data_IF_923226621034
#
_entry.id   IF_923226621034
#
_cell.length_a   1.000
_cell.length_b   1.000
_cell.length_c   1.000
_cell.angle_alpha   90.00
_cell.angle_beta   90.00
_cell.angle_gamma   90.00
#
_symmetry.space_group_name_H-M   'P 1'
#
loop_
_entity.id
_entity.type
_entity.pdbx_description
1 polymer ?
#
# COMPACT_ATOMS: atom_id res chain seq x y z
N UNK A 1 -18.66 -1.55 -5.63
CA UNK A 1 -19.05 -1.52 -7.45
C UNK A 1 -17.95 -2.52 -7.59
N UNK A 2 -18.07 -3.09 -8.63
CA UNK A 2 -17.43 -3.79 -9.72
C UNK A 2 -15.15 -3.07 -9.68
N UNK A 3 -15.60 -2.21 -10.03
CA UNK A 3 -14.18 -1.11 -9.84
C UNK A 3 -13.51 -1.25 -8.40
N UNK A 4 -14.42 -1.18 -7.58
CA UNK A 4 -13.91 -1.55 -6.10
C UNK A 4 -13.31 -2.49 -5.96
N UNK A 5 -13.90 -3.82 -6.31
CA UNK A 5 -12.73 -5.09 -6.35
C UNK A 5 -11.85 -5.02 -7.11
N UNK A 6 -12.21 -4.78 -8.18
CA UNK A 6 -10.76 -4.80 -9.41
C UNK A 6 -9.28 -3.95 -8.98
N UNK A 7 -9.74 -2.41 -8.09
CA UNK A 7 -8.82 -2.06 -7.45
C UNK A 7 -8.45 -2.52 -6.35
N UNK A 8 -9.14 -2.99 -5.57
CA UNK A 8 -8.66 -4.09 -4.24
C UNK A 8 -7.93 -5.23 -4.49
N UNK A 9 -7.65 -5.76 -5.92
CA UNK A 9 -7.31 -7.05 -6.24
C UNK A 9 -6.15 -6.39 -6.64
N UNK A 10 -5.95 -5.15 -7.52
CA UNK A 10 -4.56 -4.34 -7.89
C UNK A 10 -3.78 -4.20 -6.90
N UNK A 11 -4.63 -3.47 -5.40
CA UNK A 11 -3.77 -3.34 -4.50
C UNK A 11 -2.81 -4.44 -3.57
N UNK A 12 -3.92 -5.30 -3.55
CA UNK A 12 -3.11 -6.84 -3.11
C UNK A 12 -2.15 -7.41 -4.04
N UNK A 13 -2.52 -7.40 -5.14
CA UNK A 13 -1.28 -7.87 -6.34
C UNK A 13 -0.07 -6.63 -5.84
N UNK A 14 0.24 -5.41 -5.71
CA UNK A 14 1.08 -4.48 -5.42
C UNK A 14 1.72 -4.64 -3.72
N UNK A 15 1.13 -5.17 -3.04
CA UNK A 15 1.55 -5.15 -1.03
C UNK A 15 0.53 -6.49 -0.84
N UNK A 16 1.84 -7.37 -0.82
CA UNK A 16 1.28 -8.70 -0.29
C UNK A 16 0.70 -8.59 1.51
N UNK A 17 -0.59 -7.74 1.12
CA UNK A 17 -1.04 -8.17 2.86
C UNK A 17 -1.26 -9.31 2.79
N UNK A 18 -1.21 -9.81 4.49
CA UNK A 18 -1.81 -10.94 4.84
C UNK A 18 -3.70 -11.19 4.85
N UNK A 19 -4.16 -11.81 4.32
CA UNK A 19 -5.48 -12.67 4.43
C UNK A 19 -5.69 -13.44 5.85
N UNK A 20 -6.41 -13.14 6.42
CA UNK A 20 -7.22 -14.17 7.49
C UNK A 20 -7.98 -15.18 7.03
N UNK A 21 -8.16 -15.92 8.06
CA UNK A 21 -8.56 -17.70 7.49
C UNK A 21 -10.16 -16.98 7.07
N UNK A 22 -10.97 -15.89 7.76
CA UNK A 22 -11.61 -15.45 7.70
C UNK A 22 -12.12 -15.00 6.42
N UNK A 23 -11.34 -14.76 6.18
CA UNK A 23 -11.32 -13.70 4.42
C UNK A 23 -11.28 -12.64 4.28
N UNK A 24 -10.96 -11.91 5.60
CA UNK A 24 -10.19 -10.46 6.34
C UNK A 24 -8.94 -9.86 5.85
N UNK A 25 -8.77 -9.00 5.31
CA UNK A 25 -7.07 -8.40 4.76
C UNK A 25 -6.52 -7.27 6.13
N UNK A 26 -5.40 -7.33 6.84
CA UNK A 26 -4.56 -6.99 7.54
C UNK A 26 -3.93 -5.82 6.48
N UNK A 27 -3.78 -4.82 7.47
CA UNK A 27 -2.98 -3.56 6.69
C UNK A 27 -2.71 -2.98 7.42
N UNK A 28 -2.11 -1.39 7.44
CA UNK A 28 -1.24 -1.09 8.22
C UNK A 28 -1.84 0.53 8.50
N UNK A 29 -1.98 1.17 9.45
CA UNK A 29 -2.34 2.74 9.89
C UNK A 29 -1.77 3.42 10.65
N UNK A 30 -0.92 4.60 10.32
CA UNK A 30 -0.45 5.58 10.82
C UNK A 30 -1.49 6.16 11.93
N UNK A 31 -1.16 6.86 12.88
CA UNK A 31 -2.21 7.67 13.72
C UNK A 31 -1.30 8.52 15.01
N UNK A 32 -1.84 9.27 15.17
CA UNK A 32 -1.38 10.38 16.50
C UNK A 32 -0.90 9.63 18.09
N UNK A 33 0.05 9.88 18.41
CA UNK A 33 0.78 9.09 19.93
C UNK A 33 -0.72 9.18 20.99
N UNK A 34 -2.20 9.81 20.96
CA UNK A 34 -2.86 9.62 21.21
C UNK A 34 -3.90 8.56 20.78
N UNK A 35 -3.96 7.95 19.75
CA UNK A 35 -4.80 7.20 18.86
C UNK A 35 -5.72 8.45 18.33
N UNK A 36 -5.87 8.97 18.09
CA UNK A 36 -6.59 10.06 17.25
C UNK A 36 -5.82 9.93 15.55
N UNK A 37 -6.93 10.13 14.55
CA UNK A 37 -6.63 10.29 13.01
C UNK A 37 -5.64 11.77 13.14
N UNK A 38 -4.35 11.61 12.48
CA UNK A 38 -3.83 12.76 11.63
C UNK A 38 -4.62 14.07 11.62
N UNK A 39 -5.90 13.55 10.74
CA UNK A 39 -6.97 14.77 10.40
C UNK A 39 -8.32 14.62 10.69
N UNK A 40 -9.22 15.02 10.79
CA UNK A 40 -10.29 15.34 10.91
C UNK A 40 -11.22 16.18 9.67
N UNK A 41 -12.43 15.17 9.59
CA UNK A 41 -13.66 15.82 8.96
C UNK A 41 -14.27 16.05 9.56
N UNK A 42 -15.50 17.16 9.16
CA UNK A 42 -16.90 17.59 9.81
C UNK A 42 -17.84 16.80 8.88
N UNK A 43 -17.37 16.48 7.52
CA UNK A 43 -18.88 16.03 6.89
C UNK A 43 -18.55 14.71 6.25
N UNK A 44 -17.90 14.19 7.44
CA UNK A 44 -17.83 12.50 7.54
C UNK A 44 -18.98 12.09 8.42
N UNK A 45 -19.69 11.07 8.16
CA UNK A 45 -20.63 10.33 9.01
C UNK A 45 -20.13 8.99 9.58
N UNK A 46 -19.33 9.58 10.76
CA UNK A 46 -19.54 8.13 11.50
C UNK A 46 -20.49 7.50 12.04
N UNK A 47 -20.72 6.31 11.18
CA UNK A 47 -21.66 5.39 11.89
C UNK A 47 -21.28 4.56 13.00
N UNK A 48 -19.88 4.07 12.88
CA UNK A 48 -19.51 3.51 14.40
C UNK A 48 -17.63 4.00 14.93
N UNK A 49 -17.85 4.31 15.66
CA UNK A 49 -16.31 5.26 16.29
C UNK A 49 -16.41 6.41 17.57
N UNK A 50 -15.49 6.54 17.67
CA UNK A 50 -15.49 7.37 18.62
C UNK A 50 -14.25 9.10 17.96
N UNK A 51 -15.56 10.26 18.04
CA UNK A 51 -14.62 11.56 17.55
C UNK A 51 -14.33 12.61 18.48
N UNK A 52 -13.49 13.42 18.26
CA UNK A 52 -13.23 14.52 18.76
C UNK A 52 -13.42 15.79 18.73
N UNK A 53 -13.66 16.80 19.19
CA UNK A 53 -14.16 18.31 18.30
C UNK A 53 -13.62 18.43 17.13
N UNK A 54 -12.43 17.98 17.16
CA UNK A 54 -11.83 18.46 15.77
C UNK A 54 -12.58 17.57 14.18
N UNK A 55 -13.09 16.63 15.03
CA UNK A 55 -13.33 15.55 13.75
C UNK A 55 -12.67 14.41 13.50
N UNK A 56 -11.40 13.80 14.73
CA UNK A 56 -10.78 13.03 14.59
C UNK A 56 -11.16 11.95 15.11
N UNK A 57 -10.64 10.75 14.34
CA UNK A 57 -11.34 9.43 14.82
C UNK A 57 -10.45 8.87 16.05
N UNK A 58 -10.77 7.98 16.73
CA UNK A 58 -10.20 7.25 17.71
C UNK A 58 -10.17 5.68 17.21
N UNK A 59 -8.48 5.65 17.40
CA UNK A 59 -8.04 4.10 16.59
C UNK A 59 -7.95 3.21 18.32
N UNK A 60 -8.03 3.29 18.92
CA UNK A 60 -7.58 2.77 20.37
C UNK A 60 -7.88 1.41 19.81
N UNK A 61 -6.90 0.21 20.58
CA UNK A 61 -7.05 -1.18 19.78
C UNK A 61 -8.49 -1.96 20.54
N UNK A 62 -8.49 -2.59 19.46
CA UNK A 62 -10.46 -3.31 19.76
C UNK A 62 -11.09 -2.41 18.93
N UNK A 63 -11.03 -1.15 18.82
CA UNK A 63 -11.66 -0.52 18.15
C UNK A 63 -12.63 -0.22 17.04
N UNK A 64 -13.51 -0.87 16.70
CA UNK A 64 -14.14 -0.98 15.27
C UNK A 64 -14.63 0.60 14.63
N UNK A 65 -14.29 1.22 13.70
CA UNK A 65 -14.49 2.32 12.35
C UNK A 65 -15.33 1.78 11.63
N UNK A 66 -16.44 2.92 11.34
CA UNK A 66 -17.09 2.65 10.50
C UNK A 66 -17.23 4.18 10.39
N UNK A 67 -17.49 4.46 8.63
CA UNK A 67 -18.16 5.89 8.00
C UNK A 67 -19.10 5.05 6.80
N UNK A 68 -20.25 6.15 6.85
CA UNK A 68 -20.90 5.83 6.06
C UNK A 68 -20.65 5.98 4.57
N UNK A 69 -20.41 4.65 3.90
CA UNK A 69 -19.79 4.54 2.72
C UNK A 69 -20.13 5.50 1.57
N UNK A 70 -20.89 6.22 1.77
CA UNK A 70 -21.14 7.54 0.63
C UNK A 70 -20.44 8.76 0.49
N UNK A 71 -19.64 8.90 2.36
CA UNK A 71 -18.64 9.69 2.43
C UNK A 71 -17.07 9.25 2.47
N UNK A 72 -17.31 8.28 1.59
CA UNK A 72 -15.76 7.39 0.86
C UNK A 72 -15.31 7.84 -0.17
N UNK A 73 -14.51 8.62 -0.89
CA UNK A 73 -14.84 8.97 -2.44
C UNK A 73 -14.00 7.59 -2.95
N UNK A 74 -14.74 7.48 -4.25
CA UNK A 74 -14.32 6.15 -4.97
C UNK A 74 -13.56 6.49 -6.04
N UNK A 75 -13.05 7.85 -6.52
CA UNK A 75 -12.29 8.36 -7.36
C UNK A 75 -11.05 8.40 -7.15
N UNK A 76 -10.01 7.24 -7.55
CA UNK A 76 -8.56 6.65 -7.86
C UNK A 76 -7.78 8.17 -7.63
N UNK A 77 -8.23 9.14 -8.53
CA UNK A 77 -7.61 10.18 -9.22
C UNK A 77 -7.24 11.17 -7.97
N UNK A 78 -8.45 11.37 -6.64
CA UNK A 78 -8.37 11.85 -6.26
C UNK A 78 -7.47 12.23 -4.64
N UNK A 79 -6.28 12.27 -5.15
CA UNK A 79 -5.03 11.83 -3.64
C UNK A 79 -5.26 11.71 -2.71
N UNK A 80 -5.89 13.21 -2.60
CA UNK A 80 -6.13 13.78 -0.99
C UNK A 80 -7.52 13.61 -0.58
N UNK A 81 -8.40 12.78 0.03
CA UNK A 81 -9.72 12.78 -0.16
C UNK A 81 -10.24 11.64 1.32
N UNK A 82 -11.84 11.74 1.14
CA UNK A 82 -12.36 11.51 2.24
C UNK A 82 -12.42 9.92 2.25
N UNK A 83 -12.26 9.68 3.50
CA UNK A 83 -12.67 8.18 3.93
C UNK A 83 -11.92 7.46 4.61
N UNK A 84 -11.88 6.47 5.38
CA UNK A 84 -10.71 5.56 6.26
C UNK A 84 -9.78 5.16 5.21
N UNK A 85 -8.47 5.50 5.38
CA UNK A 85 -6.97 5.07 4.87
C UNK A 85 -6.13 3.91 5.70
N UNK A 86 -5.80 3.27 4.53
CA UNK A 86 -5.22 2.01 5.94
C UNK A 86 -3.98 2.05 4.43
N UNK A 87 -2.89 1.45 4.69
CA UNK A 87 -1.84 1.27 3.82
C UNK A 87 -0.83 0.54 3.80
N UNK A 88 0.11 0.18 3.32
CA UNK A 88 1.37 -0.88 3.42
C UNK A 88 2.18 -0.45 4.92
N UNK A 89 3.16 -1.31 5.39
CA UNK A 89 3.86 -1.07 6.91
C UNK A 89 4.53 0.98 6.08
N UNK A 90 5.60 0.84 5.32
CA UNK A 90 5.69 1.82 4.68
C UNK A 90 5.33 3.55 4.74
N UNK A 91 3.98 3.03 3.96
CA UNK A 91 3.29 4.34 3.82
C UNK A 91 2.77 4.72 5.36
N UNK A 92 1.76 3.71 6.30
CA UNK A 92 1.37 4.01 7.80
C UNK A 92 2.73 4.54 8.62
N UNK A 93 3.23 3.73 8.51
CA UNK A 93 4.66 4.04 9.45
C UNK A 93 5.60 5.91 9.21
N UNK A 94 5.20 6.21 8.07
CA UNK A 94 5.57 7.93 7.56
C UNK A 94 4.56 8.27 8.06
N UNK A 95 3.31 8.25 7.85
CA UNK A 95 2.42 8.58 8.51
C UNK A 95 2.57 8.90 9.78
N UNK A 96 2.88 8.27 10.84
CA UNK A 96 2.67 7.75 11.84
C UNK A 96 3.23 9.04 12.50
N UNK A 97 4.91 9.74 11.87
CA UNK A 97 5.40 10.86 12.28
C UNK A 97 5.65 10.77 13.47
N UNK A 98 6.25 9.42 14.88
CA UNK A 98 6.31 9.13 15.72
C UNK A 98 5.00 8.64 16.80
N UNK A 99 3.97 8.52 16.09
CA UNK A 99 3.03 8.56 16.82
C UNK A 99 2.78 7.26 16.71
N UNK A 100 1.63 6.40 16.65
CA UNK A 100 1.53 4.97 16.95
C UNK A 100 1.19 4.57 15.44
N UNK A 101 1.59 3.52 15.21
CA UNK A 101 1.55 2.00 14.23
C UNK A 101 0.80 1.06 14.35
N UNK A 102 -0.53 0.80 13.80
CA UNK A 102 -1.23 -0.03 13.84
C UNK A 102 -1.42 -0.79 13.03
N UNK A 103 -1.79 -1.97 13.62
CA UNK A 103 -2.23 -3.28 12.51
C UNK A 103 -3.83 -2.97 12.63
N UNK A 104 -4.70 -3.33 11.37
CA UNK A 104 -6.26 -3.34 11.23
C UNK A 104 -6.45 -4.04 10.16
N UNK A 105 -7.50 -5.14 10.59
CA UNK A 105 -8.17 -5.97 9.54
C UNK A 105 -9.17 -5.02 9.38
N UNK A 106 -9.66 -5.60 7.78
CA UNK A 106 -10.88 -5.34 7.60
C UNK A 106 -11.04 -6.32 6.21
N UNK A 107 -12.53 -6.11 5.83
CA UNK A 107 -13.61 -6.83 4.75
C UNK A 107 -13.43 -6.63 3.54
N UNK A 108 -13.08 -6.95 2.66
CA UNK A 108 -12.08 -7.28 1.05
C UNK A 108 -13.89 -6.25 0.98
N UNK A 109 -15.17 -6.46 0.81
CA UNK A 109 -16.62 -6.11 0.93
C UNK A 109 -16.55 -4.50 1.44
N UNK A 110 -15.47 -3.93 1.71
CA UNK A 110 -15.26 -2.47 3.06
C UNK A 110 -14.56 -1.40 1.58
N UNK A 111 -13.76 -2.13 1.27
CA UNK A 111 -13.04 -1.48 0.21
C UNK A 111 -14.19 -0.69 -0.73
N UNK A 112 -13.38 0.54 -1.16
CA UNK A 112 -13.96 1.58 -1.90
C UNK A 112 -13.20 1.89 -2.98
N UNK A 113 -11.52 2.41 -3.06
CA UNK A 113 -10.97 2.64 -4.04
C UNK A 113 -9.56 2.89 -3.22
N UNK A 114 -8.55 2.65 -4.53
CA UNK A 114 -7.07 2.22 -4.63
C UNK A 114 -6.53 3.88 -5.01
N UNK A 115 -6.25 5.10 -4.50
CA UNK A 115 -5.54 6.19 -5.03
C UNK A 115 -4.67 6.04 -5.72
N UNK A 116 -4.44 6.40 -6.71
CA UNK A 116 -2.98 6.20 -7.73
C UNK A 116 -1.74 6.66 -7.37
N UNK A 117 -1.98 7.74 -6.55
CA UNK A 117 -0.70 8.38 -5.62
C UNK A 117 0.16 7.44 -4.89
N UNK A 118 0.90 7.72 -4.13
CA UNK A 118 1.77 7.33 -3.43
C UNK A 118 2.25 5.27 -3.59
N UNK A 119 2.15 5.48 -5.18
CA UNK A 119 2.43 4.11 -5.90
C UNK A 119 1.86 2.91 -5.03
N UNK A 120 0.37 3.32 -5.03
CA UNK A 120 -0.42 2.53 -4.58
C UNK A 120 -0.56 1.90 -3.02
N UNK A 121 0.24 2.51 -2.64
CA UNK A 121 0.55 2.37 -1.15
C UNK A 121 -0.83 2.36 -0.18
N UNK A 122 -1.99 3.09 -0.66
CA UNK A 122 -2.89 3.58 0.64
C UNK A 122 -4.12 3.02 -0.08
N UNK A 123 -5.21 2.20 0.63
CA UNK A 123 -6.20 1.89 0.27
C UNK A 123 -7.53 2.81 0.99
N UNK A 124 -8.55 2.88 1.00
CA UNK A 124 -9.93 3.80 1.22
C UNK A 124 -10.84 2.78 1.53
N UNK A 125 -11.23 2.70 2.64
CA UNK A 125 -12.59 1.81 3.20
C UNK A 125 -13.38 2.78 3.98
N UNK A 126 -14.58 1.94 4.04
CA UNK A 126 -15.48 1.97 4.98
C UNK A 126 -15.93 1.56 6.49
N UNK A 127 -14.83 0.53 6.24
CA UNK A 127 -14.62 0.28 7.80
C UNK A 127 -13.51 -0.91 8.20
N UNK A 128 -13.04 -0.82 9.05
CA UNK A 128 -11.73 -1.76 9.70
C UNK A 128 -12.30 -1.66 11.02
N UNK A 129 -11.34 -2.31 12.00
CA UNK A 129 -11.28 -2.77 13.18
C UNK A 129 -9.58 -2.42 13.68
N UNK A 130 -9.38 -2.22 14.36
CA UNK A 130 -8.14 -2.00 14.88
C UNK A 130 -7.63 -2.89 15.75
N UNK A 131 -6.91 -3.92 15.42
CA UNK A 131 -6.44 -5.37 16.04
C UNK A 131 -4.99 -5.49 16.81
N UNK A 132 -4.39 -4.29 16.71
CA UNK A 132 -3.02 -4.25 17.93
C UNK A 132 -1.89 -2.83 17.32
N UNK A 133 -1.90 -2.41 18.50
CA UNK A 133 -0.33 -1.16 18.30
C UNK A 133 0.79 -2.34 18.12
N UNK A 134 1.32 -1.69 16.81
CA UNK A 134 2.49 -2.60 16.24
C UNK A 134 3.73 -1.30 16.32
N UNK A 135 3.73 0.22 17.03
CA UNK A 135 4.50 0.40 16.99
C UNK A 135 5.78 0.69 16.75
N UNK A 136 6.26 -0.65 18.38
CA UNK A 136 7.76 -0.82 18.44
C UNK A 136 8.02 -1.33 17.78
N UNK A 137 7.34 -2.64 16.25
CA UNK A 137 7.69 -3.32 15.98
C UNK A 137 8.32 -2.48 14.41
N UNK A 138 9.50 -3.20 14.14
CA UNK A 138 10.56 -2.29 13.39
C UNK A 138 10.36 -2.96 12.14
N UNK A 139 9.12 -4.25 11.69
CA UNK A 139 8.99 -4.54 10.61
C UNK A 139 7.97 -4.98 10.41
N UNK A 140 7.83 -5.04 8.80
CA UNK A 140 6.64 -5.24 8.31
C UNK A 140 6.49 -6.88 9.15
N UNK A 141 5.11 -7.52 8.88
CA UNK A 141 4.57 -8.49 9.26
C UNK A 141 5.24 -9.46 8.16
N UNK A 142 5.40 -10.10 7.89
CA UNK A 142 5.89 -11.38 6.62
C UNK A 142 4.57 -11.92 5.98
N UNK A 143 3.92 -12.39 7.50
CA UNK A 143 2.82 -13.51 6.79
C UNK A 143 1.92 -13.13 8.88
N UNK A 144 0.62 -13.53 8.35
CA UNK A 144 -0.41 -13.67 9.46
C UNK A 144 -0.09 -14.99 9.87
N UNK A 145 0.06 -15.34 11.46
CA UNK A 145 0.57 -16.63 12.25
C UNK A 145 -1.23 -16.73 13.16
N UNK A 146 -1.59 -17.70 13.18
CA UNK A 146 -3.08 -17.92 13.28
C UNK A 146 -2.84 -19.52 14.14
N UNK A 147 -3.39 -19.68 15.79
CA UNK A 147 -3.81 -20.44 16.20
C UNK A 147 -5.12 -20.29 16.55
N UNK A 148 -5.61 -21.82 16.11
CA UNK A 148 -7.09 -22.00 16.10
C UNK A 148 -8.03 -21.30 15.20
N UNK A 149 -7.51 -20.26 14.37
CA UNK A 149 -8.70 -19.61 13.74
C UNK A 149 -8.42 -18.13 14.94
N UNK A 150 -7.79 -17.93 15.12
CA UNK A 150 -7.65 -16.57 16.09
C UNK A 150 -6.02 -15.96 15.32
N UNK A 151 -6.14 -14.72 15.19
CA UNK A 151 -5.28 -13.87 14.50
C UNK A 151 -3.73 -13.94 15.85
N UNK A 152 -2.63 -14.04 15.86
CA UNK A 152 -1.87 -13.58 16.54
C UNK A 152 -0.87 -12.76 16.16
N UNK A 153 -1.45 -11.89 16.95
CA UNK A 153 -0.36 -10.26 16.06
C UNK A 153 0.88 -10.13 17.20
N UNK A 154 1.94 -10.54 16.33
CA UNK A 154 3.50 -9.77 17.12
C UNK A 154 3.64 -10.48 18.52
N UNK A 155 4.01 -11.47 19.00
CA UNK A 155 4.54 -11.20 20.49
C UNK A 155 5.74 -12.12 19.78
N UNK A 156 7.19 -11.60 20.38
CA UNK A 156 8.24 -11.49 20.87
C UNK A 156 8.05 -12.31 21.99
N UNK A 157 7.89 -13.63 21.63
CA UNK A 157 7.93 -14.58 22.96
C UNK A 157 8.57 -16.33 22.39
N UNK A 158 9.85 -16.14 22.46
CA UNK A 158 10.44 -17.47 22.81
C UNK A 158 10.16 -18.65 22.09
N UNK A 159 11.68 -19.19 20.97
CA UNK A 159 11.80 -20.23 21.16
C UNK A 159 10.87 -21.36 22.19
N UNK A 160 10.22 -22.05 21.81
CA UNK A 160 10.00 -23.38 21.88
C UNK A 160 10.16 -24.47 20.79
N UNK A 161 11.15 -24.99 20.41
CA UNK A 161 11.02 -25.76 19.83
C UNK A 161 9.47 -26.81 19.89
N UNK A 162 9.54 -26.98 18.16
CA UNK A 162 8.18 -28.09 18.21
C UNK A 162 8.86 -28.83 17.01
N UNK A 163 9.69 -29.49 16.71
CA UNK A 163 10.35 -30.92 16.47
C UNK A 163 9.88 -30.74 14.39
N UNK A 164 11.67 -30.96 14.06
CA UNK A 164 11.43 -31.63 12.74
C UNK A 164 10.43 -32.43 11.84
N UNK A 165 10.00 -31.82 10.82
CA UNK A 165 9.59 -33.07 9.86
C UNK A 165 8.99 -31.75 8.73
N UNK A 166 9.72 -31.32 7.83
CA UNK A 166 9.00 -30.84 6.48
C UNK A 166 10.23 -31.21 5.84
N UNK A 167 10.04 -31.82 5.02
CA UNK A 167 10.87 -32.13 3.36
C UNK A 167 11.82 -30.96 3.09
N UNK A 168 12.82 -31.20 2.82
CA UNK A 168 13.74 -30.26 1.89
C UNK A 168 13.11 -29.99 0.41
N UNK A 169 12.50 -28.52 0.34
CA UNK A 169 11.85 -27.78 -0.86
C UNK A 169 13.05 -26.36 -1.04
N UNK A 170 14.01 -26.94 -1.51
CA UNK A 170 15.13 -25.91 -1.95
C UNK A 170 13.82 -24.76 -2.95
N UNK A 171 13.65 -23.84 -2.29
CA UNK A 171 13.46 -22.49 -3.05
C UNK A 171 14.52 -21.59 -2.85
N UNK A 172 15.63 -20.99 -3.73
CA UNK A 172 16.21 -20.19 -3.96
C UNK A 172 15.61 -19.48 -4.97
N UNK A 173 14.70 -18.41 -4.05
CA UNK A 173 13.72 -17.83 -5.08
C UNK A 173 13.32 -16.31 -4.30
N UNK A 174 14.16 -16.12 -3.46
CA UNK A 174 13.73 -14.22 -2.65
C UNK A 174 14.58 -13.32 -3.36
N UNK A 175 15.38 -13.26 -4.14
CA UNK A 175 16.08 -11.79 -4.82
C UNK A 175 15.59 -11.86 -6.04
N UNK A 176 14.35 -12.36 -6.99
CA UNK A 176 13.87 -12.39 -7.88
C UNK A 176 12.85 -11.41 -7.55
N UNK A 177 11.88 -11.62 -6.65
CA UNK A 177 10.82 -11.26 -6.60
C UNK A 177 10.84 -9.79 -5.91
N UNK A 178 11.40 -8.94 -5.57
CA UNK A 178 11.66 -7.66 -5.30
C UNK A 178 12.26 -6.72 -6.59
N UNK A 179 12.99 -7.73 -7.21
CA UNK A 179 12.96 -6.78 -8.67
C UNK A 179 11.80 -7.02 -9.56
N UNK A 180 11.10 -7.58 -9.59
CA UNK A 180 9.80 -7.94 -10.12
C UNK A 180 8.86 -7.32 -9.63
N UNK A 181 8.74 -7.01 -8.41
CA UNK A 181 7.52 -6.01 -8.29
C UNK A 181 7.95 -4.23 -8.54
N UNK A 182 9.31 -4.07 -8.96
CA UNK A 182 9.63 -2.72 -8.69
C UNK A 182 9.83 -2.48 -9.95
N UNK A 183 9.95 -3.33 -10.99
CA UNK A 183 9.93 -3.24 -12.23
C UNK A 183 8.30 -3.04 -12.92
N UNK A 184 8.07 -3.85 -12.35
CA UNK A 184 5.66 -4.16 -12.53
C UNK A 184 5.38 -2.74 -12.20
N UNK A 185 5.36 -1.72 -10.84
CA UNK A 185 5.22 -0.90 -10.37
C UNK A 185 5.65 0.30 -11.51
N UNK A 186 6.75 -0.02 -11.93
CA UNK A 186 7.21 1.41 -13.04
C UNK A 186 6.18 1.12 -14.19
N UNK A 187 6.56 -0.21 -14.50
CA UNK A 187 5.76 -0.18 -15.62
C UNK A 187 4.42 0.58 -15.98
N UNK A 188 3.49 -0.32 -14.62
CA UNK A 188 2.00 0.69 -14.88
C UNK A 188 1.89 2.18 -14.42
N UNK A 189 2.93 2.60 -13.70
CA UNK A 189 2.79 4.04 -13.51
C UNK A 189 3.09 4.80 -14.88
N UNK A 190 3.83 4.51 -15.58
CA UNK A 190 4.26 4.55 -17.18
C UNK A 190 2.76 4.32 -18.21
N UNK A 191 2.46 3.10 -18.11
CA UNK A 191 1.16 2.86 -19.13
C UNK A 191 0.15 3.94 -18.03
N UNK A 192 -0.13 3.84 -17.03
CA UNK A 192 -1.40 4.65 -16.52
C UNK A 192 -0.81 6.43 -17.56
N UNK A 193 0.11 6.65 -17.05
CA UNK A 193 0.02 8.25 -17.67
C UNK A 193 0.32 8.27 -19.43
N UNK A 194 0.68 7.02 -19.93
CA UNK A 194 0.16 6.74 -21.94
C UNK A 194 -1.22 6.99 -21.47
N UNK A 195 -1.94 5.91 -21.04
CA UNK A 195 -3.33 5.93 -21.30
C UNK A 195 -4.29 7.66 -21.17
N UNK A 196 -3.69 8.64 -20.11
CA UNK A 196 -3.95 9.96 -20.05
C UNK A 196 -3.54 10.71 -20.96
N UNK A 197 -2.42 10.13 -21.76
CA UNK A 197 -1.63 11.10 -23.27
C UNK A 197 -0.68 11.59 -22.58
N UNK A 198 -0.34 11.29 -21.72
CA UNK A 198 1.10 11.92 -20.77
C UNK A 198 2.34 11.19 -20.99
N UNK A 199 3.39 11.61 -21.77
CA UNK A 199 4.70 10.94 -21.52
C UNK A 199 5.72 11.52 -20.83
N UNK A 200 5.54 10.48 -19.97
CA UNK A 200 6.46 11.16 -18.50
C UNK A 200 8.12 11.27 -18.74
N UNK A 201 8.92 11.82 -18.06
CA UNK A 201 10.02 12.37 -18.38
C UNK A 201 11.08 11.15 -17.39
N UNK A 202 12.18 10.29 -17.71
CA UNK A 202 12.37 9.30 -16.91
C UNK A 202 12.67 10.02 -15.51
N UNK A 203 12.62 11.14 -14.86
CA UNK A 203 13.30 11.55 -14.07
C UNK A 203 11.89 11.97 -12.74
N UNK A 204 10.96 11.63 -13.30
CA UNK A 204 9.34 11.64 -12.69
C UNK A 204 9.05 10.04 -12.37
N UNK A 205 9.57 9.45 -13.52
CA UNK A 205 9.50 7.89 -12.86
C UNK A 205 10.76 7.42 -11.86
N UNK A 206 11.98 8.21 -11.69
CA UNK A 206 12.65 7.79 -11.01
C UNK A 206 12.42 8.48 -9.54
N UNK A 207 11.60 9.95 -9.44
CA UNK A 207 10.75 10.59 -8.14
C UNK A 207 10.19 9.41 -7.50
N UNK A 208 9.92 8.67 -8.14
CA UNK A 208 8.64 7.04 -7.10
C UNK A 208 9.46 6.55 -6.12
N UNK A 209 8.96 6.57 -5.04
CA UNK A 209 9.50 6.19 -3.99
C UNK A 209 9.92 4.86 -3.61
N UNK A 210 8.63 3.91 -4.53
CA UNK A 210 9.91 2.64 -4.77
C UNK A 210 11.32 3.08 -5.24
N UNK A 211 10.80 3.59 -6.20
CA UNK A 211 12.77 3.88 -6.95
C UNK A 211 13.70 4.52 -6.01
N UNK A 212 13.69 4.88 -4.71
CA UNK A 212 14.47 5.91 -4.04
C UNK A 212 14.80 4.32 -3.34
N UNK A 213 13.45 3.93 -2.53
CA UNK A 213 13.38 2.56 -1.96
C UNK A 213 14.71 1.65 -2.17
N UNK A 214 14.65 1.09 -3.77
CA UNK A 214 15.40 0.28 -4.79
C UNK A 214 16.87 1.11 -4.69
N UNK A 215 17.02 2.06 -4.36
CA UNK A 215 18.38 2.95 -4.15
C UNK A 215 18.68 3.15 -6.38
N UNK A 216 17.57 2.96 -7.09
CA UNK A 216 17.54 3.08 -8.61
C UNK A 216 18.13 4.55 -8.71
N UNK A 217 19.39 5.08 -9.82
CA UNK A 217 19.79 5.72 -10.62
C UNK A 217 18.82 6.03 -11.51
N UNK A 218 18.87 7.37 -12.33
CA UNK A 218 18.06 7.49 -13.41
C UNK A 218 18.55 6.28 -14.97
N UNK A 219 19.58 6.05 -15.13
CA UNK A 219 20.19 4.69 -15.92
C UNK A 219 19.76 3.50 -15.31
N UNK A 220 19.41 2.87 -13.94
CA UNK A 220 18.90 2.37 -13.95
C UNK A 220 17.43 1.67 -14.56
N UNK A 221 16.64 3.13 -14.23
CA UNK A 221 15.53 3.16 -14.10
C UNK A 221 14.88 3.01 -15.88
N UNK A 222 16.26 3.99 -16.66
CA UNK A 222 16.01 4.22 -18.26
C UNK A 222 15.76 2.16 -18.15
N UNK A 223 16.92 1.83 -17.85
CA UNK A 223 17.15 0.12 -18.41
C UNK A 223 16.30 -0.77 -18.25
N UNK A 224 15.38 -0.43 -17.11
CA UNK A 224 14.32 -1.35 -16.66
C UNK A 224 12.79 -1.05 -17.60
N UNK A 225 12.44 -0.17 -17.91
CA UNK A 225 11.55 0.64 -18.72
C UNK A 225 12.05 0.16 -20.34
N UNK A 226 13.07 0.14 -20.46
CA UNK A 226 14.01 -0.13 -22.33
C UNK A 226 13.42 -1.67 -21.99
N UNK A 227 13.88 -2.73 -20.76
CA UNK A 227 13.31 -3.71 -20.83
C UNK A 227 12.52 -4.56 -21.03
N UNK A 228 11.15 -3.70 -19.92
CA UNK A 228 10.08 -3.49 -20.00
C UNK A 228 9.08 -3.22 -21.40
N UNK A 229 9.91 -3.03 -22.48
CA UNK A 229 9.30 -3.05 -23.92
C UNK A 229 8.77 -1.13 -24.48
N UNK A 230 9.06 -0.52 -23.30
CA UNK A 230 8.99 0.89 -24.01
C UNK A 230 10.26 1.70 -24.01
N UNK A 231 9.93 2.75 -25.23
CA UNK A 231 10.92 3.13 -25.90
C UNK A 231 11.41 4.76 -25.04
N UNK A 232 12.77 5.42 -25.39
CA UNK A 232 13.27 6.68 -24.95
C UNK A 232 13.13 7.55 -26.50
N UNK A 233 12.45 8.98 -26.18
CA UNK A 233 12.85 10.15 -26.48
C UNK A 233 14.39 10.16 -27.59
N UNK A 234 14.22 9.84 -28.85
CA UNK A 234 15.38 9.87 -29.11
C UNK A 234 15.38 11.58 -29.91
N UNK A 235 16.45 12.06 -28.32
CA UNK A 235 16.68 13.74 -28.40
C UNK A 235 18.05 13.42 -28.38
N UNK A 236 18.83 13.68 -28.84
CA UNK A 236 20.69 13.87 -28.88
C UNK A 236 21.06 14.91 -27.74
N UNK A 237 19.98 16.25 -27.90
CA UNK A 237 19.95 17.60 -27.18
C UNK A 237 19.90 16.95 -25.66
N UNK A 238 18.91 16.14 -25.26
CA UNK A 238 18.47 16.16 -23.86
C UNK A 238 19.28 14.92 -22.83
N UNK A 239 19.67 16.04 -21.88
CA UNK A 239 20.25 14.54 -20.95
C UNK A 239 19.01 13.23 -20.44
N UNK A 240 19.99 11.97 -20.33
CA UNK A 240 19.04 11.04 -20.11
C UNK A 240 17.74 11.27 -19.25
N UNK A 241 17.75 12.01 -17.84
CA UNK A 241 16.74 12.77 -17.00
C UNK A 241 15.52 12.52 -17.68
N UNK A 242 15.23 14.27 -18.72
CA UNK A 242 14.89 14.71 -19.63
C UNK A 242 14.13 13.85 -20.44
N UNK A 243 14.57 12.90 -21.14
CA UNK A 243 13.75 12.09 -22.10
C UNK A 243 12.92 11.54 -22.11
N UNK A 244 11.75 11.51 -22.56
CA UNK A 244 10.40 11.04 -22.38
C UNK A 244 10.15 9.36 -22.17
N UNK A 245 9.37 8.86 -21.72
CA UNK A 245 9.00 7.44 -21.90
C UNK A 245 8.10 7.26 -23.05
N UNK A 246 8.04 6.64 -23.93
CA UNK A 246 7.57 6.54 -25.33
C UNK A 246 6.82 4.82 -25.04
N UNK A 247 5.35 4.84 -25.51
CA UNK A 247 4.78 3.54 -25.27
C UNK A 247 5.48 2.64 -26.32
N UNK A 248 5.74 1.30 -26.50
CA UNK A 248 6.11 0.23 -27.25
C UNK A 248 5.72 0.66 -28.67
N UNK A 249 6.20 0.16 -29.43
CA UNK A 249 5.79 0.29 -31.03
C UNK A 249 4.71 -0.64 -31.45
N UNK A 250 3.40 -0.74 -31.37
CA UNK A 250 2.32 -1.77 -32.04
C UNK A 250 2.92 -2.22 -32.61
N UNK A 251 2.83 -3.84 -32.63
CA UNK A 251 2.60 -4.54 -33.60
C UNK A 251 1.20 -4.90 -34.24
#
# INVERSE_FOLDING_TARGET
SSNSVEELYTFLGYRSLPITPDGKVLGYKGVQGDFYSSTGNADTIVVQGTTNDRHQIYNGVGETIEVARRCVDDNKDNHCSYGLHIGSYDYAHGWSGGGKLLLVEFDPQDAVSVPTDCSYQKLRVSKYKVVADITDTKKELDKAVYEYNKPIYGSDSDDEDLGDDWDDCDDEESWDDEENLTNLALRNYVENKHEQGIYPPIKNVRSLQICRDAGLNVSSVASILEESGFLLEDNEDKVLSELKVLPPVGN
#
